data_IF_502134640923
#
_entry.id   IF_502134640923
#
_cell.length_a   1.000
_cell.length_b   1.000
_cell.length_c   1.000
_cell.angle_alpha   90.00
_cell.angle_beta   90.00
_cell.angle_gamma   90.00
#
_symmetry.space_group_name_H-M   'P 1'
#
loop_
_entity.id
_entity.type
_entity.pdbx_description
1 polymer ?
#
# COMPACT_ATOMS: atom_id res chain seq x y z
N UNK A 1 2.40 13.51 12.78
CA UNK A 1 1.29 13.67 11.50
C UNK A 1 -0.05 12.99 11.91
N UNK A 2 -1.07 13.93 12.29
CA UNK A 2 -2.46 12.84 12.77
C UNK A 2 -2.72 12.38 11.57
N UNK A 3 -3.00 13.02 10.75
CA UNK A 3 -3.36 13.23 9.18
C UNK A 3 -3.15 11.33 8.95
N UNK A 4 -2.69 10.75 9.19
CA UNK A 4 -2.08 9.34 8.71
C UNK A 4 -3.14 8.78 9.82
N UNK A 5 -3.39 9.01 11.03
CA UNK A 5 -3.91 8.05 12.03
C UNK A 5 -5.41 8.36 11.68
N UNK A 6 -5.88 9.45 11.10
CA UNK A 6 -7.25 9.63 10.67
C UNK A 6 -7.66 9.15 10.02
N UNK A 7 -6.95 9.23 8.50
CA UNK A 7 -7.35 8.62 7.08
C UNK A 7 -7.08 6.77 7.77
N UNK A 8 -5.99 6.05 8.85
CA UNK A 8 -6.55 4.98 8.96
C UNK A 8 -7.88 4.65 9.76
N UNK A 9 -8.38 5.49 10.53
CA UNK A 9 -9.93 5.57 11.50
C UNK A 9 -10.89 5.70 10.26
N UNK A 10 -11.03 6.37 9.35
CA UNK A 10 -11.90 6.33 8.22
C UNK A 10 -11.86 4.86 7.32
N UNK A 11 -10.74 5.29 7.01
CA UNK A 11 -10.75 3.60 6.17
C UNK A 11 -11.43 2.50 7.18
N UNK A 12 -11.07 2.17 8.07
CA UNK A 12 -11.38 0.97 8.91
C UNK A 12 -13.10 1.19 8.61
N UNK A 13 -13.69 2.15 9.06
CA UNK A 13 -14.66 2.64 8.75
C UNK A 13 -15.25 2.72 7.70
N UNK A 14 -14.71 1.98 6.79
CA UNK A 14 -15.76 2.00 5.39
C UNK A 14 -15.38 4.01 4.97
N UNK A 15 -15.42 4.58 5.81
CA UNK A 15 -15.52 5.97 4.93
C UNK A 15 -14.14 6.28 4.14
N UNK A 16 -13.73 5.91 2.53
CA UNK A 16 -12.66 5.37 1.92
C UNK A 16 -12.64 7.02 1.41
N UNK A 17 -13.98 7.66 0.95
CA UNK A 17 -13.49 9.59 0.50
C UNK A 17 -12.59 10.42 1.59
N UNK A 18 -13.07 9.99 2.59
CA UNK A 18 -12.28 10.83 3.75
C UNK A 18 -10.87 10.44 4.16
N UNK A 19 -11.10 8.95 4.17
CA UNK A 19 -9.48 8.47 4.41
C UNK A 19 -8.80 8.84 3.18
N UNK A 20 -9.18 8.80 2.25
CA UNK A 20 -8.43 9.54 0.89
C UNK A 20 -8.15 10.99 1.21
N UNK A 21 -8.40 11.27 1.84
CA UNK A 21 -8.50 13.30 1.92
C UNK A 21 -7.47 13.60 3.05
N UNK A 22 -7.28 12.69 3.57
CA UNK A 22 -6.34 12.43 4.80
C UNK A 22 -4.97 11.60 4.58
N UNK A 23 -5.06 10.72 4.14
CA UNK A 23 -3.83 10.24 2.96
C UNK A 23 -2.87 10.78 2.10
N UNK A 24 -3.81 11.73 1.24
CA UNK A 24 -3.53 12.47 0.41
C UNK A 24 -2.98 13.93 1.13
N UNK A 25 -3.48 14.47 1.95
CA UNK A 25 -2.84 15.74 2.72
C UNK A 25 -1.57 14.93 3.33
N UNK A 26 -1.20 13.83 4.04
CA UNK A 26 -0.31 13.45 4.33
C UNK A 26 0.61 13.06 3.34
N UNK A 27 0.34 12.69 2.35
CA UNK A 27 1.37 12.53 1.15
C UNK A 27 1.79 13.76 0.73
N UNK A 28 1.13 15.14 0.54
CA UNK A 28 1.72 16.51 0.12
C UNK A 28 2.43 17.12 1.19
N UNK A 29 2.29 16.44 2.66
CA UNK A 29 2.94 16.79 3.58
C UNK A 29 4.76 17.21 3.04
N UNK A 30 5.51 18.34 3.15
CA UNK A 30 6.83 18.27 3.15
C UNK A 30 7.95 16.90 4.25
N UNK A 31 6.98 17.14 5.16
CA UNK A 31 8.15 16.43 6.55
C UNK A 31 7.68 14.65 5.89
N UNK A 32 6.99 14.53 5.19
CA UNK A 32 6.88 13.21 4.60
C UNK A 32 7.63 12.42 3.41
N UNK A 33 8.45 13.97 3.03
CA UNK A 33 9.48 13.58 1.46
C UNK A 33 10.88 13.22 2.29
N UNK A 34 10.79 12.95 3.99
CA UNK A 34 12.29 12.73 4.41
C UNK A 34 12.00 11.25 4.61
N UNK A 35 10.64 10.28 4.41
CA UNK A 35 10.49 9.42 4.72
C UNK A 35 9.97 8.88 3.41
N UNK A 36 11.09 8.16 2.40
CA UNK A 36 10.43 7.47 0.98
C UNK A 36 9.61 6.31 1.56
N UNK A 37 9.57 5.65 2.61
CA UNK A 37 9.03 4.03 3.07
C UNK A 37 7.48 4.74 3.28
N UNK A 38 7.11 5.85 4.03
CA UNK A 38 6.11 6.15 4.28
C UNK A 38 5.16 6.75 3.23
N UNK A 39 6.31 7.46 2.41
CA UNK A 39 5.37 7.69 0.89
C UNK A 39 4.69 6.81 0.23
N UNK A 40 5.41 5.43 0.09
CA UNK A 40 5.16 4.37 -0.55
C UNK A 40 3.95 3.50 0.15
N UNK A 41 3.70 4.03 1.24
CA UNK A 41 2.98 3.45 2.08
C UNK A 41 1.44 4.55 2.21
N UNK A 42 1.75 5.40 2.03
CA UNK A 42 0.22 6.23 1.75
C UNK A 42 0.18 6.16 0.01
N UNK A 43 0.76 6.09 -1.03
CA UNK A 43 0.35 5.62 -2.05
C UNK A 43 -0.39 4.12 -2.15
N UNK A 44 -0.27 3.21 -1.56
CA UNK A 44 -1.05 2.01 -1.52
C UNK A 44 -2.43 2.68 -0.84
N UNK A 45 -1.84 3.06 0.36
CA UNK A 45 -3.30 3.45 0.92
C UNK A 45 -4.36 4.37 0.18
N UNK A 46 -4.06 5.14 -0.50
CA UNK A 46 -4.61 5.77 -1.36
C UNK A 46 -5.39 5.31 -2.34
N UNK A 47 -4.37 4.50 -3.15
CA UNK A 47 -4.78 3.15 -4.40
C UNK A 47 -5.57 2.59 -3.48
N UNK A 48 -5.83 2.29 -2.19
CA UNK A 48 -6.73 0.78 -1.65
C UNK A 48 -7.96 2.08 -1.24
N UNK A 49 -8.36 2.80 -1.41
CA UNK A 49 -9.61 4.05 -1.36
C UNK A 49 -9.90 4.18 -2.86
N UNK A 50 -9.64 3.90 -3.23
CA UNK A 50 -10.09 4.43 -4.76
C UNK A 50 -10.21 2.75 -5.47
N UNK A 51 -9.61 1.87 -5.18
CA UNK A 51 -10.04 0.41 -5.34
C UNK A 51 -11.49 0.10 -4.81
N UNK A 52 -11.50 0.81 -3.47
CA UNK A 52 -12.73 0.09 -2.69
C UNK A 52 -14.00 1.39 -2.44
N UNK A 53 -13.49 2.26 -3.05
CA UNK A 53 -14.88 3.03 -3.29
C UNK A 53 -15.60 3.04 -3.91
N UNK A 54 -15.10 2.55 -5.69
CA UNK A 54 -15.78 1.98 -6.84
C UNK A 54 -15.97 0.93 -6.94
N UNK A 55 -17.21 0.25 -6.61
CA UNK A 55 -17.47 -1.09 -6.70
C UNK A 55 -17.47 -1.66 -8.20
N UNK A 56 -17.00 -3.03 -7.91
CA UNK A 56 -16.32 -3.51 -9.50
C UNK A 56 -18.13 -3.77 -10.06
N UNK A 57 -17.60 -3.40 -11.33
CA UNK A 57 -16.26 -3.54 -11.84
C UNK A 57 -15.51 -2.26 -12.51
N UNK A 58 -14.55 -2.54 -12.07
CA UNK A 58 -13.89 -0.91 -12.42
C UNK A 58 -13.74 -0.40 -14.26
N UNK A 59 -13.25 0.97 -14.08
CA UNK A 59 -13.93 1.59 -15.52
C UNK A 59 -11.79 1.43 -15.77
N UNK A 60 -11.49 1.19 -17.18
CA UNK A 60 -9.89 1.19 -17.75
C UNK A 60 -9.33 2.26 -16.79
N UNK A 61 -9.37 3.37 -16.73
CA UNK A 61 -8.58 4.65 -16.29
C UNK A 61 -8.45 4.28 -14.95
N UNK A 62 -9.60 3.75 -14.06
CA UNK A 62 -9.28 3.33 -12.17
C UNK A 62 -8.39 2.42 -12.43
N UNK A 63 -8.11 1.53 -13.55
CA UNK A 63 -7.61 0.23 -13.19
C UNK A 63 -6.24 0.93 -13.43
N UNK A 64 -5.85 1.68 -14.62
CA UNK A 64 -4.31 1.98 -14.99
C UNK A 64 -4.27 3.52 -13.61
N UNK A 65 -5.14 4.02 -13.29
CA UNK A 65 -4.39 4.90 -12.13
C UNK A 65 -4.26 4.58 -11.21
N UNK A 66 -4.94 3.31 -10.30
CA UNK A 66 -4.50 2.06 -9.13
C UNK A 66 -3.43 1.79 -9.59
N UNK A 67 -3.42 0.64 -10.88
CA UNK A 67 -1.77 0.33 -10.85
C UNK A 67 -0.75 0.99 -10.68
N UNK A 68 -1.15 2.48 -11.29
CA UNK A 68 0.43 3.43 -10.87
C UNK A 68 0.90 4.10 -9.84
N UNK A 69 -0.18 3.96 -8.87
CA UNK A 69 0.01 4.17 -7.36
C UNK A 69 0.66 2.78 -6.89
N UNK A 70 0.33 2.15 -7.11
CA UNK A 70 0.68 0.71 -6.80
C UNK A 70 2.42 0.15 -7.09
N UNK A 71 2.70 0.55 -8.55
CA UNK A 71 3.94 0.23 -9.25
C UNK A 71 4.73 1.48 -8.78
N UNK A 72 4.45 2.30 -8.47
CA UNK A 72 5.24 3.54 -7.55
C UNK A 72 5.49 3.38 -6.26
N UNK A 73 4.22 2.49 -5.53
CA UNK A 73 5.04 1.96 -3.96
C UNK A 73 5.99 0.87 -4.14
N UNK A 74 6.06 0.14 -5.47
CA UNK A 74 6.74 -0.57 -5.07
C UNK A 74 8.00 -0.52 -5.39
N UNK A 75 8.09 0.07 -6.70
CA UNK A 75 9.89 1.08 -6.97
C UNK A 75 10.02 1.39 -5.71
N UNK A 76 9.30 2.29 -5.04
CA UNK A 76 10.03 2.90 -3.34
C UNK A 76 10.74 1.70 -2.93
N UNK A 77 9.93 0.51 -2.24
CA UNK A 77 9.75 -0.54 -1.08
C UNK A 77 11.10 -1.25 -2.01
N UNK A 78 11.67 -1.86 -3.40
CA UNK A 78 12.20 -2.42 -3.99
C UNK A 78 13.91 -1.38 -3.96
N UNK A 79 13.86 -0.03 -4.10
CA UNK A 79 14.78 0.84 -3.69
C UNK A 79 15.07 0.96 -2.43
N UNK A 80 14.69 0.88 -1.34
CA UNK A 80 14.75 0.49 -0.11
C UNK A 80 14.97 -0.87 0.79
N UNK A 81 15.17 -2.06 -0.48
CA UNK A 81 15.33 -3.60 -0.44
C UNK A 81 14.22 -3.65 0.88
N UNK A 82 12.93 -3.42 1.01
CA UNK A 82 12.15 -3.50 2.00
C UNK A 82 10.73 -4.52 1.39
N UNK A 83 11.60 -6.01 1.73
CA UNK A 83 10.72 -7.11 0.91
C UNK A 83 8.95 -7.25 1.35
N UNK A 84 9.13 -7.02 2.45
CA UNK A 84 7.76 -6.66 3.22
C UNK A 84 6.96 -5.62 2.66
N UNK A 85 7.11 -4.78 2.73
CA UNK A 85 6.45 -3.63 1.65
C UNK A 85 6.16 -4.40 0.33
N UNK A 86 7.24 -4.32 -0.54
CA UNK A 86 7.20 -5.09 -2.21
C UNK A 86 5.81 -6.31 -1.93
N UNK A 87 5.94 -6.93 -1.06
CA UNK A 87 5.07 -8.31 -0.81
C UNK A 87 3.75 -7.90 -0.90
N UNK A 88 3.41 -6.64 -0.03
CA UNK A 88 2.03 -6.07 0.22
C UNK A 88 1.38 -5.47 -0.92
N UNK A 89 2.22 -4.64 -2.08
CA UNK A 89 1.94 -4.73 -3.18
C UNK A 89 1.64 -5.21 -4.07
N UNK A 90 2.41 -6.15 -4.01
CA UNK A 90 2.36 -7.46 -5.26
C UNK A 90 1.13 -7.97 -4.78
N UNK A 91 0.07 -8.45 -3.31
CA UNK A 91 -0.44 -8.79 -3.38
C UNK A 91 -1.51 -7.54 -3.39
N UNK A 92 -1.78 -6.36 -3.34
CA UNK A 92 -2.82 -5.40 -3.92
C UNK A 92 -3.19 -5.25 -5.12
N UNK A 93 -1.45 -5.86 -5.84
CA UNK A 93 -1.59 -5.74 -7.52
C UNK A 93 -2.69 -7.33 -7.88
N UNK A 94 -2.32 -8.41 -6.94
CA UNK A 94 -3.45 -9.20 -7.66
C UNK A 94 -4.62 -8.81 -6.85
N UNK A 95 -5.31 -8.24 -6.08
CA UNK A 95 -6.67 -8.05 -5.96
C UNK A 95 -7.49 -6.91 -6.70
N UNK A 96 -6.14 -6.24 -7.09
CA UNK A 96 -6.51 -5.04 -8.59
C UNK A 96 -7.02 -5.98 -9.54
N UNK A 97 -6.31 -7.04 -10.40
CA UNK A 97 -6.92 -7.98 -11.20
C UNK A 97 -7.87 -8.61 -11.25
N UNK A 98 -7.75 -8.94 -10.22
CA UNK A 98 -9.55 -10.32 -9.58
C UNK A 98 -10.68 -8.91 -9.81
N UNK A 99 -10.73 -7.83 -9.07
CA UNK A 99 -11.40 -6.44 -9.20
C UNK A 99 -11.82 -6.47 -10.81
N UNK A 100 -11.02 -6.76 -11.43
CA UNK A 100 -10.73 -6.43 -12.98
C UNK A 100 -11.01 -7.25 -13.60
N UNK A 101 -11.61 -8.74 -13.16
CA UNK A 101 -12.06 -10.30 -13.65
C UNK A 101 -10.67 -10.68 -14.54
N UNK A 102 -9.30 -10.55 -14.44
CA UNK A 102 -7.82 -11.17 -14.71
C UNK A 102 -8.08 -11.96 -13.51
N UNK A 103 -8.28 -13.10 -13.19
CA UNK A 103 -8.09 -13.57 -12.37
C UNK A 103 -6.86 -14.66 -12.43
N UNK A 104 -6.13 -14.83 -13.63
CA UNK A 104 -4.99 -15.33 -13.90
C UNK A 104 -3.70 -14.56 -13.52
N UNK A 105 -3.89 -13.39 -13.86
CA UNK A 105 -2.74 -12.45 -13.72
C UNK A 105 -2.78 -12.32 -11.95
N UNK A 106 -4.25 -12.29 -11.36
CA UNK A 106 -4.29 -12.55 -9.84
C UNK A 106 -3.59 -13.21 -9.04
N UNK A 107 -3.82 -14.64 -9.50
CA UNK A 107 -3.08 -15.59 -8.89
C UNK A 107 -1.58 -15.58 -9.18
N UNK A 108 -1.26 -14.72 -10.67
CA UNK A 108 0.18 -14.47 -10.63
C UNK A 108 0.98 -13.48 -9.46
N UNK A 109 0.06 -12.78 -9.15
CA UNK A 109 0.34 -11.51 -8.16
C UNK A 109 0.67 -12.33 -6.80
N UNK A 110 -0.58 -12.50 -6.68
CA UNK A 110 -0.46 -13.32 -5.30
C UNK A 110 0.99 -14.68 -5.45
N UNK A 111 1.02 -15.42 -6.11
CA UNK A 111 2.16 -16.06 -5.93
C UNK A 111 3.30 -15.42 -5.26
N UNK A 112 3.76 -14.29 -6.61
CA UNK A 112 5.23 -13.59 -6.08
C UNK A 112 4.87 -13.01 -5.01
N UNK A 113 3.81 -12.35 -4.08
CA UNK A 113 3.88 -11.89 -2.74
C UNK A 113 4.02 -12.97 -1.94
N UNK A 114 3.59 -14.31 -1.89
CA UNK A 114 4.01 -15.11 -0.97
C UNK A 114 5.35 -15.57 -1.03
N UNK A 115 5.90 -15.38 -2.57
CA UNK A 115 7.37 -16.21 -2.89
C UNK A 115 8.27 -14.89 -2.43
N UNK A 116 7.85 -13.33 -2.44
CA UNK A 116 8.61 -12.46 -1.72
C UNK A 116 9.15 -12.71 -0.39
N UNK A 117 7.96 -12.94 0.78
CA UNK A 117 7.92 -13.10 1.85
C UNK A 117 8.46 -14.52 2.42
N UNK A 118 8.27 -15.47 1.61
CA UNK A 118 8.51 -16.84 2.17
C UNK A 118 9.76 -17.49 1.55
N UNK A 119 10.15 -17.55 0.14
CA UNK A 119 10.90 -18.43 -0.54
C UNK A 119 12.62 -17.88 -0.72
N UNK A 120 12.71 -16.89 -0.09
CA UNK A 120 14.69 -16.70 0.16
C UNK A 120 14.54 -16.42 1.98
N UNK A 121 15.27 -17.46 2.33
CA UNK A 121 15.89 -18.14 3.71
C UNK A 121 14.83 -17.92 5.13
N UNK A 122 14.86 -18.34 5.74
CA UNK A 122 14.00 -18.67 7.66
C UNK A 122 15.16 -17.46 7.75
N UNK A 123 14.75 -16.16 7.69
CA UNK A 123 15.68 -14.99 8.59
C UNK A 123 14.58 -14.67 9.95
N UNK A 124 15.03 -14.71 11.09
CA UNK A 124 14.28 -14.33 11.88
C UNK A 124 14.02 -13.08 12.31
N UNK A 125 14.61 -12.10 11.63
CA UNK A 125 14.83 -11.06 11.13
C UNK A 125 13.67 -10.07 11.01
N UNK A 126 12.61 -11.17 10.52
CA UNK A 126 11.45 -10.33 9.77
C UNK A 126 10.41 -8.98 10.73
N UNK A 127 10.59 -9.95 11.85
CA UNK A 127 9.38 -9.57 12.78
C UNK A 127 10.24 -7.59 12.99
N UNK A 128 10.87 -7.67 12.72
CA UNK A 128 11.39 -6.28 13.42
C UNK A 128 11.35 -5.09 12.69
N UNK A 129 11.64 -5.23 10.88
CA UNK A 129 11.25 -4.27 9.78
C UNK A 129 9.71 -3.95 10.23
N UNK A 130 8.27 -4.83 10.40
CA UNK A 130 7.47 -4.39 10.52
C UNK A 130 7.34 -3.68 11.69
N UNK A 131 8.50 -3.96 13.31
CA UNK A 131 7.45 -3.18 14.13
C UNK A 131 8.37 -1.61 13.70
N UNK A 132 9.63 -1.69 12.20
CA UNK A 132 10.15 -0.28 12.31
C UNK A 132 8.70 0.81 11.47
N UNK A 133 8.01 0.08 10.76
CA UNK A 133 7.12 1.08 9.76
C UNK A 133 5.81 1.14 11.31
N UNK A 134 5.71 0.34 11.92
CA UNK A 134 4.22 0.72 13.19
C UNK A 134 4.93 1.81 13.94
N UNK A 135 6.32 1.60 14.35
CA UNK A 135 7.32 2.41 15.29
C UNK A 135 7.28 4.13 14.60
N UNK A 136 7.49 4.06 13.51
CA UNK A 136 7.01 4.90 12.51
C UNK A 136 6.18 5.58 12.22
N UNK A 137 5.10 5.20 12.50
CA UNK A 137 3.95 5.61 12.09
C UNK A 137 3.35 6.03 13.56
N UNK A 138 3.51 5.51 14.52
CA UNK A 138 3.55 5.42 16.44
C UNK A 138 4.02 6.86 16.74
N UNK A 139 5.33 6.83 16.27
CA UNK A 139 6.42 8.09 16.26
C UNK A 139 5.87 9.48 15.83
N UNK A 140 5.39 9.30 14.55
CA UNK A 140 4.36 10.51 14.14
C UNK A 140 3.39 10.48 14.65
N UNK A 141 2.76 10.08 15.93
CA UNK A 141 1.86 10.49 16.66
C UNK A 141 1.92 11.36 17.76
N UNK A 142 3.03 11.72 18.08
CA UNK A 142 3.75 12.37 19.34
C UNK A 142 4.06 13.84 18.54
#
# INVERSE_FOLDING_TARGET
>A
MPSIGLGEVFFSNFAYTDAQRWFVSAYKNPQSASFPLVKAYLLIRIADCELRKNHPPLNQEQTIRIQQLYEHAHTAFSRASYRYGEAIVLHRLGLLKEFSGDEYSAVTYYKRSYEKLFTLEPNPVNIHQHLDIQKLITFSKE
#
